data_IF_554987165566
#
_entry.id   IF_554987165566
#
_cell.length_a   1.000
_cell.length_b   1.000
_cell.length_c   1.000
_cell.angle_alpha   90.00
_cell.angle_beta   90.00
_cell.angle_gamma   90.00
#
_symmetry.space_group_name_H-M   'P 1'
#
loop_
_entity.id
_entity.type
_entity.pdbx_description
1 polymer ?
#
# COMPACT_ATOMS: atom_id res chain seq x y z
N UNK A 1 2.74 29.81 34.74
CA UNK A 1 1.93 28.52 34.13
C UNK A 1 1.04 27.74 34.88
N UNK A 2 -0.23 27.65 35.15
CA UNK A 2 -1.06 27.23 35.21
C UNK A 2 -1.00 25.65 35.78
N UNK A 3 -0.54 24.69 36.83
CA UNK A 3 -0.77 23.84 37.67
C UNK A 3 -1.28 22.78 36.47
N UNK A 4 -3.01 23.55 36.08
CA UNK A 4 -3.46 22.07 35.62
C UNK A 4 -3.66 22.17 34.35
N UNK A 5 -3.19 23.56 33.30
CA UNK A 5 -2.70 23.65 32.05
C UNK A 5 -1.56 22.85 31.74
N UNK A 6 -0.27 22.40 32.73
CA UNK A 6 0.77 21.77 32.42
C UNK A 6 -0.01 20.00 32.19
N UNK A 7 -0.57 19.91 33.54
CA UNK A 7 -1.04 18.67 33.40
C UNK A 7 -1.74 18.08 32.43
N UNK A 8 -3.11 18.85 31.73
CA UNK A 8 -3.51 18.69 30.77
C UNK A 8 -2.71 18.24 29.46
N UNK A 9 -1.82 19.30 29.16
CA UNK A 9 -0.99 19.24 28.34
C UNK A 9 0.39 17.85 28.09
N UNK A 10 0.39 17.65 29.28
CA UNK A 10 1.33 16.64 29.43
C UNK A 10 0.40 15.28 28.80
N UNK A 11 -0.97 14.91 29.58
CA UNK A 11 -1.60 14.03 29.01
C UNK A 11 -1.94 14.32 27.31
N UNK A 12 -2.19 14.89 27.03
CA UNK A 12 -2.21 15.33 25.94
C UNK A 12 -1.11 14.76 24.83
N UNK A 13 0.09 14.88 25.06
CA UNK A 13 1.38 14.80 24.68
C UNK A 13 1.49 13.05 24.79
N UNK A 14 1.65 12.70 25.89
CA UNK A 14 1.24 11.26 26.24
C UNK A 14 0.16 9.90 25.10
N UNK A 15 -0.92 10.26 25.11
CA UNK A 15 -1.71 9.85 24.35
C UNK A 15 -1.10 10.31 22.55
N UNK A 16 -0.83 11.47 22.36
CA UNK A 16 -0.73 11.45 20.88
C UNK A 16 0.90 10.63 20.55
N UNK A 17 1.43 10.47 21.68
CA UNK A 17 2.58 9.44 21.32
C UNK A 17 2.04 7.88 21.45
N UNK A 18 1.51 7.57 22.42
CA UNK A 18 0.92 6.34 22.19
C UNK A 18 0.24 5.92 21.32
N UNK A 19 -0.89 7.03 20.34
CA UNK A 19 -1.61 6.64 18.88
C UNK A 19 -0.29 6.69 17.86
N UNK A 20 0.56 7.30 17.78
CA UNK A 20 1.72 7.13 17.19
C UNK A 20 2.58 6.33 16.90
N UNK A 21 2.54 5.62 17.87
CA UNK A 21 2.90 4.36 18.35
C UNK A 21 2.43 3.20 18.14
N UNK A 22 0.98 2.47 18.49
CA UNK A 22 0.11 2.08 17.36
C UNK A 22 0.11 2.03 16.21
N UNK A 23 0.40 3.10 15.71
CA UNK A 23 -0.18 3.25 14.15
C UNK A 23 1.42 2.71 13.48
N UNK A 24 1.80 1.22 14.05
CA UNK A 24 2.28 0.58 12.86
C UNK A 24 2.23 1.69 11.68
N UNK A 25 3.33 2.34 10.57
CA UNK A 25 2.53 2.18 9.28
C UNK A 25 2.85 0.80 8.70
N UNK A 26 1.69 0.54 8.38
CA UNK A 26 1.18 -0.71 7.59
C UNK A 26 1.66 -0.14 6.29
N UNK A 27 3.49 -0.66 6.40
CA UNK A 27 3.91 -0.41 5.02
C UNK A 27 3.47 -0.85 4.10
N UNK A 28 2.93 0.01 2.89
CA UNK A 28 2.65 -0.20 1.79
C UNK A 28 3.43 -1.33 1.04
N UNK A 29 3.06 -2.46 1.24
CA UNK A 29 3.52 -3.50 0.76
C UNK A 29 2.20 -4.40 0.08
N UNK A 30 1.49 -3.29 -1.33
CA UNK A 30 0.38 -3.83 -1.76
C UNK A 30 0.34 -5.21 -1.65
N UNK A 31 -0.44 -6.06 -0.07
CA UNK A 31 -0.64 -7.40 -0.73
C UNK A 31 -2.42 -6.94 -0.31
N UNK A 32 -3.01 -6.14 -1.17
CA UNK A 32 -4.42 -6.49 -1.16
C UNK A 32 -4.67 -7.66 -1.37
N UNK A 33 -5.07 -8.20 -0.43
CA UNK A 33 -5.21 -10.03 0.03
C UNK A 33 -5.97 -10.66 -1.84
N UNK A 34 -6.09 -10.29 -2.79
CA UNK A 34 -6.73 -11.05 -4.03
C UNK A 34 -5.19 -11.33 -4.78
N UNK A 35 -4.91 -12.38 -5.01
CA UNK A 35 -4.08 -13.03 -5.37
C UNK A 35 -3.65 -12.13 -6.83
N UNK A 36 -4.24 -11.41 -7.33
CA UNK A 36 -4.27 -11.06 -8.61
C UNK A 36 -3.10 -9.85 -8.71
N UNK A 37 -2.34 -10.28 -9.74
CA UNK A 37 -1.49 -9.29 -10.14
C UNK A 37 -1.20 -9.04 -11.51
N UNK A 38 -0.61 -7.54 -11.88
CA UNK A 38 -0.81 -7.55 -12.96
C UNK A 38 0.90 -7.58 -13.13
N UNK A 39 0.99 -8.27 -14.34
CA UNK A 39 2.75 -7.97 -14.80
C UNK A 39 2.75 -7.43 -16.57
N UNK A 40 3.61 -6.30 -16.87
CA UNK A 40 4.43 -6.50 -18.29
C UNK A 40 4.89 -7.31 -19.07
N UNK A 41 4.50 -7.98 -19.82
CA UNK A 41 5.64 -9.32 -20.76
C UNK A 41 5.93 -8.52 -21.70
N UNK A 42 7.35 -8.47 -22.41
CA UNK A 42 7.43 -8.37 -23.68
C UNK A 42 7.94 -9.63 -24.52
N UNK A 43 7.62 -9.74 -25.65
CA UNK A 43 7.60 -10.68 -26.29
C UNK A 43 8.01 -9.99 -27.99
N UNK A 44 8.99 -10.20 -28.77
CA UNK A 44 9.41 -9.47 -29.39
C UNK A 44 9.41 -7.68 -29.75
N UNK A 45 8.64 -7.69 -30.55
CA UNK A 45 8.25 -5.73 -30.38
C UNK A 45 6.71 -6.05 -29.47
N UNK A 46 5.98 -6.90 -29.05
CA UNK A 46 4.94 -7.11 -28.55
C UNK A 46 4.75 -6.53 -27.26
N UNK A 47 4.00 -5.77 -26.55
CA UNK A 47 3.68 -5.72 -24.94
C UNK A 47 2.55 -6.48 -24.64
N UNK A 48 2.51 -7.47 -24.00
CA UNK A 48 1.55 -7.78 -22.96
C UNK A 48 1.04 -7.52 -21.66
N UNK A 49 -0.42 -7.18 -21.23
CA UNK A 49 -0.30 -6.92 -19.85
C UNK A 49 -0.67 -8.54 -19.53
N UNK A 50 -0.28 -8.86 -18.57
CA UNK A 50 -1.14 -10.33 -17.96
C UNK A 50 -1.45 -10.60 -16.64
N UNK A 51 -2.21 -10.96 -16.16
CA UNK A 51 -2.81 -11.16 -15.15
C UNK A 51 -2.90 -12.16 -14.85
N UNK A 52 -1.81 -12.16 -13.03
CA UNK A 52 -1.60 -13.87 -12.17
C UNK A 52 -2.66 -13.66 -11.52
N UNK A 53 -2.35 -15.21 -10.96
CA UNK A 53 -3.27 -15.21 -9.72
C UNK A 53 -2.22 -16.43 -9.00
N UNK A 54 -2.36 -15.96 -7.68
CA UNK A 54 -1.58 -16.86 -6.84
C UNK A 54 -0.10 -17.75 -7.42
N UNK A 55 0.59 -16.23 -8.71
CA UNK A 55 1.39 -17.12 -9.26
C UNK A 55 1.55 -17.26 -10.37
N UNK A 56 0.62 -17.94 -10.85
CA UNK A 56 0.00 -18.74 -11.88
C UNK A 56 -0.84 -17.51 -12.97
N UNK A 57 0.01 -17.90 -14.63
CA UNK A 57 -0.78 -16.98 -15.65
C UNK A 57 -2.46 -17.26 -15.61
N UNK A 58 -3.34 -15.95 -15.92
CA UNK A 58 -4.35 -16.52 -15.93
C UNK A 58 -5.07 -15.58 -16.87
N UNK A 59 -4.49 -15.24 -17.72
CA UNK A 59 -4.94 -14.48 -18.99
C UNK A 59 -3.65 -13.45 -19.18
N UNK A 60 -3.53 -12.98 -20.70
CA UNK A 60 -2.34 -12.08 -20.95
C UNK A 60 -3.41 -11.35 -22.40
N UNK A 61 -3.57 -9.79 -22.11
CA UNK A 61 -3.58 -9.13 -23.51
C UNK A 61 -2.81 -8.18 -24.12
N UNK A 62 -2.76 -7.67 -25.42
CA UNK A 62 -1.80 -7.14 -26.03
C UNK A 62 -2.14 -5.74 -25.36
N UNK A 63 -1.06 -4.97 -25.12
CA UNK A 63 -0.71 -3.86 -24.64
C UNK A 63 -1.33 -2.71 -25.96
N UNK A 64 -2.59 -2.68 -26.78
CA UNK A 64 -2.73 -1.48 -27.17
C UNK A 64 -2.59 0.18 -26.60
N UNK A 65 -1.21 0.60 -27.09
CA UNK A 65 -1.50 2.07 -26.81
C UNK A 65 -2.38 2.75 -27.41
N UNK A 66 -3.31 3.41 -27.09
CA UNK A 66 -4.63 4.24 -27.55
C UNK A 66 -3.85 5.25 -28.20
N UNK A 67 -3.63 6.12 -28.84
CA UNK A 67 -2.76 6.91 -29.62
C UNK A 67 -3.52 8.35 -29.71
#
# INVERSE_FOLDING_TARGET
MNRDRVIIVAIICMTIIFIASTVSPAGSSGKTGTGFQMETVKTGDVTWACLKHNGEYVGCNTVETVK
#
